data_IF_882051834276
#
_entry.id   IF_882051834276
#
_cell.length_a   1.000
_cell.length_b   1.000
_cell.length_c   1.000
_cell.angle_alpha   90.00
_cell.angle_beta   90.00
_cell.angle_gamma   90.00
#
_symmetry.space_group_name_H-M   'P 1'
#
loop_
_entity.id
_entity.type
_entity.pdbx_description
1 polymer ?
#
# COMPACT_ATOMS: atom_id res chain seq x y z
N UNK A 1 26.99 -23.01 -19.26
CA UNK A 1 25.64 -23.52 -18.74
C UNK A 1 25.56 -22.31 -17.16
N UNK A 2 24.64 -21.75 -17.39
CA UNK A 2 24.02 -21.02 -16.47
C UNK A 2 22.44 -20.51 -16.85
N UNK A 3 21.65 -21.76 -16.89
CA UNK A 3 20.39 -21.41 -17.11
C UNK A 3 19.37 -20.65 -16.37
N UNK A 4 18.64 -19.62 -16.51
CA UNK A 4 18.31 -18.58 -16.04
C UNK A 4 16.53 -18.52 -15.50
N UNK A 5 16.89 -19.80 -14.65
CA UNK A 5 15.22 -20.01 -14.22
C UNK A 5 15.48 -19.46 -12.82
N UNK A 6 14.94 -18.41 -12.70
CA UNK A 6 14.42 -17.90 -10.84
C UNK A 6 13.67 -16.52 -11.32
N UNK A 7 12.63 -16.11 -11.24
CA UNK A 7 11.27 -16.94 -11.02
C UNK A 7 9.95 -16.04 -11.77
N UNK A 8 8.92 -16.42 -11.98
CA UNK A 8 7.71 -16.02 -12.24
C UNK A 8 7.35 -14.75 -11.45
N UNK A 9 7.62 -13.47 -11.91
CA UNK A 9 7.47 -12.47 -10.74
C UNK A 9 5.95 -11.54 -11.03
N UNK A 10 5.08 -12.10 -11.49
CA UNK A 10 3.72 -11.42 -11.19
C UNK A 10 3.32 -12.03 -10.01
N UNK A 11 4.03 -11.58 -8.73
CA UNK A 11 3.91 -12.05 -7.60
C UNK A 11 4.51 -10.70 -6.76
N UNK A 12 3.90 -10.28 -6.29
CA UNK A 12 3.95 -8.79 -5.37
C UNK A 12 5.37 -8.31 -4.94
N UNK A 13 6.12 -7.43 -4.73
CA UNK A 13 7.20 -7.30 -3.76
C UNK A 13 6.73 -7.60 -2.20
N UNK A 14 7.42 -8.47 -1.26
CA UNK A 14 7.05 -8.08 -0.01
C UNK A 14 7.67 -7.44 0.42
N UNK A 15 6.82 -6.19 1.54
CA UNK A 15 7.05 -5.36 1.69
C UNK A 15 7.08 -5.00 3.35
N UNK A 16 7.73 -4.51 3.92
CA UNK A 16 7.63 -4.22 5.60
C UNK A 16 6.62 -2.98 5.00
N UNK A 17 5.55 -2.37 6.16
CA UNK A 17 4.97 -1.46 6.32
C UNK A 17 5.59 -0.25 7.10
N UNK A 18 5.82 0.66 6.71
CA UNK A 18 6.50 2.11 7.33
C UNK A 18 5.54 1.83 8.92
N UNK A 19 4.29 2.32 8.62
CA UNK A 19 3.33 2.60 9.75
C UNK A 19 3.38 1.85 10.86
N UNK A 20 2.70 -0.11 10.70
CA UNK A 20 3.20 -0.86 11.56
C UNK A 20 3.98 -2.01 11.71
N UNK A 21 5.25 -2.03 10.83
CA UNK A 21 6.31 -2.79 10.87
C UNK A 21 5.58 -4.49 10.71
N UNK A 22 4.75 -3.95 9.96
CA UNK A 22 4.10 -5.82 9.40
C UNK A 22 5.41 -6.00 8.15
N UNK A 23 5.54 -7.37 7.28
CA UNK A 23 5.24 -7.31 6.27
C UNK A 23 3.85 -7.82 5.43
N UNK A 24 3.97 -7.09 4.07
CA UNK A 24 2.96 -7.48 3.34
C UNK A 24 3.76 -7.53 2.10
N UNK A 25 2.49 -8.03 1.09
CA UNK A 25 2.94 -8.12 -0.41
C UNK A 25 2.41 -6.93 -0.92
N UNK A 26 3.15 -6.29 -1.51
CA UNK A 26 2.79 -5.06 -2.82
C UNK A 26 3.52 -5.25 -4.13
N UNK A 27 2.49 -5.48 -4.63
CA UNK A 27 2.50 -5.96 -6.41
C UNK A 27 2.95 -4.34 -7.05
N UNK A 28 2.81 -3.17 -6.64
CA UNK A 28 3.36 -2.00 -7.15
C UNK A 28 2.65 -1.75 -8.50
N UNK A 29 1.98 -1.96 -8.39
CA UNK A 29 1.09 -2.06 -10.04
C UNK A 29 -0.71 -1.94 -9.56
N UNK A 30 -1.45 -1.30 -10.85
CA UNK A 30 -2.62 -1.05 -10.71
C UNK A 30 -3.87 -1.80 -10.13
N UNK A 31 -3.61 -3.39 -10.73
CA UNK A 31 -4.40 -4.29 -10.01
C UNK A 31 -3.76 -4.91 -8.58
N UNK A 32 -2.70 -3.88 -7.96
CA UNK A 32 -2.93 -4.49 -6.15
C UNK A 32 -4.10 -3.47 -5.37
N UNK A 33 -4.38 -4.45 -4.50
CA UNK A 33 -5.70 -3.93 -3.47
C UNK A 33 -5.63 -2.68 -3.42
N UNK A 34 -4.71 -1.99 -3.08
CA UNK A 34 -4.46 -0.65 -2.56
C UNK A 34 -5.10 0.52 -3.72
N UNK A 35 -5.06 -0.26 -5.06
CA UNK A 35 -5.06 0.64 -6.20
C UNK A 35 -6.71 0.55 -6.38
N UNK A 36 -7.45 -0.86 -5.91
CA UNK A 36 -9.00 -0.75 -6.14
C UNK A 36 -10.13 0.15 -5.38
N UNK A 37 -9.38 0.30 -4.07
CA UNK A 37 -9.61 0.72 -2.83
C UNK A 37 -9.80 2.47 -3.12
N UNK A 38 -10.97 3.07 -3.40
CA UNK A 38 -11.27 4.46 -3.28
C UNK A 38 -10.57 4.90 -1.73
N UNK A 39 -9.48 5.56 -2.02
CA UNK A 39 -8.59 6.18 -0.97
C UNK A 39 -9.02 7.39 -1.24
N UNK A 40 -9.31 8.54 0.06
CA UNK A 40 -9.87 10.32 -0.13
C UNK A 40 -8.26 10.97 -0.35
N UNK A 41 -8.46 11.73 -1.53
CA UNK A 41 -7.36 12.97 -1.67
C UNK A 41 -7.12 12.98 -0.44
N UNK A 42 -7.51 13.55 0.84
CA UNK A 42 -6.41 13.60 1.83
C UNK A 42 -5.88 12.78 2.55
N UNK A 43 -6.07 11.53 2.35
CA UNK A 43 -5.31 10.27 3.01
C UNK A 43 -4.06 10.35 1.54
N UNK A 44 -4.28 10.35 0.61
CA UNK A 44 -3.52 10.21 -0.30
C UNK A 44 -2.30 11.04 -0.71
N UNK A 45 -2.52 12.50 -0.15
CA UNK A 45 -1.66 13.33 0.55
C UNK A 45 -0.68 13.08 1.28
N UNK A 46 -1.55 12.77 2.45
CA UNK A 46 -0.78 12.47 3.58
C UNK A 46 -0.16 11.31 3.20
N UNK A 47 -0.43 10.38 2.52
CA UNK A 47 0.60 9.30 2.03
C UNK A 47 1.92 9.57 1.23
N UNK A 48 1.54 10.86 0.51
CA UNK A 48 2.80 10.98 -0.79
C UNK A 48 3.52 11.91 0.17
N UNK A 49 3.41 12.83 0.98
CA UNK A 49 4.43 13.45 2.09
C UNK A 49 5.15 12.58 2.82
N UNK A 50 4.17 11.90 3.61
CA UNK A 50 4.61 11.42 4.77
C UNK A 50 5.29 9.94 4.57
N UNK A 51 4.83 9.13 3.39
CA UNK A 51 5.31 7.94 2.94
C UNK A 51 6.04 7.69 1.87
N UNK A 52 7.00 7.68 1.81
CA UNK A 52 7.41 7.14 0.08
C UNK A 52 6.89 5.66 -0.74
N UNK A 53 6.93 4.75 0.58
CA UNK A 53 6.54 4.03 0.37
C UNK A 53 4.87 2.94 0.24
N UNK A 54 4.45 1.92 0.08
CA UNK A 54 3.01 1.65 -0.07
C UNK A 54 3.09 1.08 1.72
N UNK A 55 1.67 0.92 2.35
CA UNK A 55 1.75 0.60 3.27
C UNK A 55 0.70 -0.68 3.33
N UNK A 56 0.59 -1.32 4.51
CA UNK A 56 0.04 -2.82 4.47
C UNK A 56 -2.00 -2.30 4.67
N UNK A 57 -2.52 -3.17 4.24
CA UNK A 57 -4.27 -3.40 3.83
C UNK A 57 -4.74 -2.52 5.23
N UNK A 58 -4.47 -3.19 6.37
CA UNK A 58 -4.76 -2.55 7.61
C UNK A 58 -4.58 -1.27 8.05
N UNK A 59 -3.52 -0.74 7.76
CA UNK A 59 -3.26 0.60 7.89
C UNK A 59 -3.84 1.72 6.87
N UNK A 60 -3.85 1.12 5.70
CA UNK A 60 -4.63 2.01 4.56
C UNK A 60 -6.13 1.92 5.58
N UNK A 61 -6.58 1.06 5.47
CA UNK A 61 -8.31 1.36 6.00
C UNK A 61 -7.98 1.52 6.98
N UNK A 62 -7.56 1.87 8.10
CA UNK A 62 -7.48 2.63 9.51
C UNK A 62 -7.18 4.31 9.08
N UNK A 63 -6.50 4.68 7.78
CA UNK A 63 -6.37 6.09 7.37
C UNK A 63 -7.80 6.35 6.52
N UNK A 64 -8.21 5.55 6.01
CA UNK A 64 -9.04 5.80 4.88
C UNK A 64 -10.41 6.06 6.17
N UNK A 65 -10.76 5.13 6.97
CA UNK A 65 -11.40 5.27 8.19
C UNK A 65 -11.48 6.61 9.09
N UNK A 66 -10.71 7.43 9.35
CA UNK A 66 -9.84 8.05 10.24
C UNK A 66 -10.37 9.30 9.57
N UNK A 67 -10.18 9.67 7.73
CA UNK A 67 -10.69 10.41 6.93
C UNK A 67 -11.77 10.80 6.81
N UNK A 68 -12.60 9.59 6.68
CA UNK A 68 -14.12 9.41 6.62
C UNK A 68 -15.26 9.42 7.67
N UNK A 69 -14.43 9.62 8.92
CA UNK A 69 -15.24 9.83 9.98
C UNK A 69 -15.09 11.19 11.08
N UNK A 70 -14.10 12.37 10.29
CA UNK A 70 -14.68 13.15 10.52
C UNK A 70 -14.76 13.98 9.12
N UNK A 71 -15.86 14.64 9.08
CA UNK A 71 -16.65 16.18 9.21
C UNK A 71 -15.82 17.29 10.06
N UNK A 72 -16.54 17.88 9.09
CA UNK A 72 -15.71 19.10 8.92
C UNK A 72 -16.92 20.21 9.89
N UNK A 73 -16.16 19.62 11.15
CA UNK A 73 -15.98 21.38 12.36
C UNK A 73 -15.64 22.04 11.91
#
# INVERSE_FOLDING_TARGET
>A
MTNSIDSPLDSGKAVTCPQCGKLFTCSLSPACWCATRVVPAEVKEHLAERYKTCVCSTCLDELIAKAGSGESA
#
